data_IF_314852519246
#
_entry.id   IF_314852519246
#
_cell.length_a   1.000
_cell.length_b   1.000
_cell.length_c   1.000
_cell.angle_alpha   90.00
_cell.angle_beta   90.00
_cell.angle_gamma   90.00
#
_symmetry.space_group_name_H-M   'P 1'
#
loop_
_entity.id
_entity.type
_entity.pdbx_description
1 polymer ?
#
# COMPACT_ATOMS: atom_id res chain seq x y z
N UNK A 1 5.83 6.62 8.94
CA UNK A 1 6.20 4.91 7.81
C UNK A 1 6.65 4.16 8.99
N UNK A 2 6.63 3.06 8.56
CA UNK A 2 6.69 1.75 8.98
C UNK A 2 7.94 1.10 8.77
N UNK A 3 8.81 -0.04 9.13
CA UNK A 3 10.16 -0.48 8.73
C UNK A 3 9.36 -1.68 9.20
N UNK A 4 9.12 -3.17 9.13
CA UNK A 4 9.25 -4.43 9.11
C UNK A 4 10.32 -5.10 8.69
N UNK A 5 10.66 -6.09 9.37
CA UNK A 5 12.17 -6.68 9.27
C UNK A 5 11.58 -7.99 9.74
N UNK A 6 12.10 -9.45 9.24
CA UNK A 6 11.88 -10.65 9.65
C UNK A 6 12.82 -11.22 10.76
N UNK A 7 14.18 -10.59 9.94
CA UNK A 7 15.34 -10.83 10.90
C UNK A 7 15.73 -9.88 11.94
N UNK A 8 16.09 -10.28 13.44
CA UNK A 8 16.66 -10.13 14.28
C UNK A 8 17.80 -8.90 14.37
N UNK A 9 18.21 -9.68 13.59
CA UNK A 9 19.46 -8.32 13.73
C UNK A 9 19.80 -7.81 12.88
N UNK A 10 18.80 -7.23 11.64
CA UNK A 10 18.52 -6.07 11.25
C UNK A 10 17.41 -5.07 12.44
N UNK A 11 16.64 -5.77 12.96
CA UNK A 11 15.72 -5.42 13.74
C UNK A 11 16.40 -4.41 15.13
N UNK A 12 17.88 -5.40 15.45
CA UNK A 12 18.28 -4.63 16.56
C UNK A 12 18.95 -3.11 16.27
N UNK A 13 19.75 -3.41 14.77
CA UNK A 13 20.19 -2.23 14.25
C UNK A 13 19.54 -0.72 14.05
N UNK A 14 17.99 -1.40 13.45
CA UNK A 14 16.97 -0.35 13.28
C UNK A 14 16.90 0.35 14.21
N UNK A 15 16.44 -0.43 15.44
CA UNK A 15 16.05 0.22 16.75
C UNK A 15 16.92 1.11 16.95
N UNK A 16 18.21 0.82 17.06
CA UNK A 16 19.11 1.72 17.65
C UNK A 16 19.85 2.66 16.41
N UNK A 17 19.42 3.10 14.99
CA UNK A 17 19.45 3.63 14.12
C UNK A 17 18.06 5.04 14.26
N UNK A 18 17.00 4.38 14.73
CA UNK A 18 15.87 5.10 14.86
C UNK A 18 15.77 5.95 15.91
N UNK A 19 16.30 5.54 17.18
CA UNK A 19 16.73 6.29 18.78
C UNK A 19 18.09 7.73 18.20
N UNK A 20 19.30 6.90 17.79
CA UNK A 20 19.90 7.96 17.45
C UNK A 20 19.72 9.03 16.48
N UNK A 21 18.69 9.01 15.48
CA UNK A 21 18.32 9.67 14.47
C UNK A 21 17.39 10.63 15.50
N UNK A 22 16.94 10.12 16.04
CA UNK A 22 15.41 10.83 16.63
C UNK A 22 14.07 10.81 15.68
N UNK A 23 13.80 9.90 15.01
CA UNK A 23 12.82 9.45 14.08
C UNK A 23 11.67 8.88 14.56
N UNK A 24 11.16 8.34 15.65
CA UNK A 24 9.86 7.71 16.42
C UNK A 24 9.01 8.44 15.85
N UNK A 25 8.02 7.77 15.71
CA UNK A 25 6.88 8.20 16.10
C UNK A 25 6.12 8.95 17.13
N UNK A 26 5.29 10.26 17.25
CA UNK A 26 4.94 10.67 17.92
C UNK A 26 3.32 9.41 18.51
N UNK A 27 3.44 9.41 20.12
CA UNK A 27 2.16 8.69 20.78
C UNK A 27 0.84 8.50 19.95
N UNK A 28 0.61 9.85 19.68
CA UNK A 28 -0.60 9.94 19.35
C UNK A 28 -1.16 9.71 17.66
N UNK A 29 -0.21 10.05 16.62
CA UNK A 29 -0.32 9.81 15.14
C UNK A 29 -0.33 7.79 15.53
N UNK A 30 1.00 7.41 16.40
CA UNK A 30 0.78 6.22 16.48
C UNK A 30 -0.64 5.30 16.92
N UNK A 31 -1.24 6.06 17.28
CA UNK A 31 -2.54 5.88 18.09
C UNK A 31 -3.81 6.43 16.86
N UNK A 32 -3.61 6.60 15.98
CA UNK A 32 -3.99 7.29 15.44
C UNK A 32 -4.23 6.18 13.99
N UNK A 33 -2.97 6.27 13.51
CA UNK A 33 -2.33 4.82 12.73
C UNK A 33 -3.70 3.44 13.29
N UNK A 34 -3.35 3.04 14.44
CA UNK A 34 -3.93 1.61 14.85
C UNK A 34 -4.86 2.01 15.13
N UNK A 35 -5.94 3.42 14.89
CA UNK A 35 -7.25 3.27 14.79
C UNK A 35 -8.20 3.03 13.57
N UNK A 36 -7.02 3.53 12.49
CA UNK A 36 -7.26 3.58 11.02
C UNK A 36 -7.15 1.87 10.67
N UNK A 37 -6.37 1.57 11.43
CA UNK A 37 -5.62 -0.15 11.21
C UNK A 37 -7.47 -0.75 11.50
N UNK A 38 -8.02 -0.98 11.86
CA UNK A 38 -9.17 -0.97 12.32
C UNK A 38 -10.15 -1.63 10.83
N UNK A 39 -10.26 -0.36 10.07
CA UNK A 39 -10.90 0.32 8.95
C UNK A 39 -10.18 -0.56 7.77
N UNK A 40 -9.36 -0.73 7.80
CA UNK A 40 -8.24 -1.09 6.23
C UNK A 40 -8.77 -2.24 5.64
N UNK A 41 -9.67 -3.03 5.95
CA UNK A 41 -9.42 -4.22 5.23
C UNK A 41 -11.39 -3.01 4.44
N UNK A 42 -12.29 -2.87 5.11
CA UNK A 42 -13.02 -2.50 4.13
C UNK A 42 -12.99 -1.47 3.58
N UNK A 43 -12.34 -0.13 3.91
CA UNK A 43 -11.81 0.97 2.49
C UNK A 43 -11.03 0.05 2.03
N UNK A 44 -10.12 -0.81 1.83
CA UNK A 44 -9.09 -1.49 0.80
C UNK A 44 -9.85 -2.18 -0.01
N UNK A 45 -11.03 -3.21 0.52
CA UNK A 45 -11.77 -3.88 -0.40
C UNK A 45 -12.35 -2.70 -1.38
N UNK A 46 -13.41 -1.82 -1.12
CA UNK A 46 -13.78 -0.71 -1.12
C UNK A 46 -13.05 0.48 -2.08
N UNK A 47 -11.79 0.70 -2.34
CA UNK A 47 -11.10 1.14 -3.17
C UNK A 47 -10.31 0.06 -4.13
N UNK A 48 -10.72 -1.05 -4.02
CA UNK A 48 -10.42 -2.00 -5.41
C UNK A 48 -11.46 -2.03 -5.93
N UNK A 49 -12.42 -2.28 -4.96
CA UNK A 49 -14.12 -2.13 -6.13
C UNK A 49 -13.91 -0.65 -7.40
N UNK A 50 -13.69 0.62 -6.39
CA UNK A 50 -13.93 1.32 -7.30
C UNK A 50 -12.82 1.62 -7.92
N UNK A 51 -11.80 1.24 -8.30
CA UNK A 51 -10.74 1.39 -8.88
C UNK A 51 -10.76 0.66 -10.44
N UNK A 52 -11.35 -0.41 -10.21
CA UNK A 52 -11.61 -1.87 -10.93
C UNK A 52 -13.10 -0.83 -12.38
N UNK A 53 -14.02 -0.30 -11.73
CA UNK A 53 -14.97 1.20 -11.97
C UNK A 53 -14.67 1.87 -13.14
N UNK A 54 -13.30 2.65 -12.18
CA UNK A 54 -12.94 4.06 -12.80
C UNK A 54 -11.96 3.46 -13.87
N UNK A 55 -11.04 2.21 -13.81
CA UNK A 55 -10.02 1.74 -14.54
C UNK A 55 -11.38 0.91 -16.12
N UNK A 56 -12.23 0.34 -15.64
CA UNK A 56 -12.93 -0.09 -17.18
C UNK A 56 -13.82 1.09 -17.50
N UNK A 57 -14.34 2.16 -17.04
CA UNK A 57 -14.65 3.58 -17.70
C UNK A 57 -13.55 4.13 -18.15
N UNK A 58 -12.49 4.59 -17.85
CA UNK A 58 -11.23 4.88 -18.36
C UNK A 58 -10.43 4.19 -20.20
N UNK A 59 -10.55 3.06 -20.09
CA UNK A 59 -10.41 1.59 -21.18
C UNK A 59 -11.09 2.17 -21.89
N UNK A 60 -12.66 2.35 -21.87
CA UNK A 60 -13.79 2.80 -23.44
C UNK A 60 -13.50 3.93 -23.40
N UNK A 61 -13.13 5.14 -22.76
CA UNK A 61 -13.05 6.32 -23.13
C UNK A 61 -12.03 7.05 -23.89
N UNK A 62 -12.76 7.74 -25.20
CA UNK A 62 -12.16 7.65 -26.72
C UNK A 62 -10.55 8.80 -26.47
N UNK A 63 -10.87 10.01 -25.25
CA UNK A 63 -9.85 10.72 -25.19
C UNK A 63 -8.67 10.17 -24.42
N UNK A 64 -9.00 8.72 -23.85
CA UNK A 64 -7.77 8.21 -22.68
C UNK A 64 -7.13 7.07 -23.68
N UNK A 65 -5.71 7.43 -24.05
CA UNK A 65 -4.82 6.90 -24.90
C UNK A 65 -4.21 5.54 -23.83
N UNK A 66 -4.57 5.23 -22.96
CA UNK A 66 -3.74 4.42 -22.32
C UNK A 66 -4.20 4.11 -20.67
N UNK A 67 -4.20 3.51 -19.65
CA UNK A 67 -4.87 2.93 -18.65
C UNK A 67 -3.80 2.29 -17.72
N UNK A 68 -2.88 2.87 -16.64
CA UNK A 68 -2.07 1.40 -16.34
C UNK A 68 -2.67 1.32 -14.75
N UNK A 69 -2.60 0.44 -14.98
CA UNK A 69 -3.63 -0.58 -13.44
C UNK A 69 -2.74 -1.61 -13.17
N UNK A 70 -2.32 -2.02 -11.69
CA UNK A 70 -2.13 -3.13 -11.06
C UNK A 70 -2.84 -4.44 -12.12
N UNK A 71 -1.52 -5.57 -12.29
CA UNK A 71 -1.90 -6.91 -12.62
C UNK A 71 -3.34 -6.71 -13.92
N UNK A 72 -3.52 -5.92 -14.53
CA UNK A 72 -3.80 -5.38 -16.21
C UNK A 72 -2.90 -4.79 -16.52
N UNK A 73 -2.24 -4.20 -17.01
CA UNK A 73 -1.42 -3.17 -17.93
C UNK A 73 -0.67 -4.27 -18.72
N UNK A 74 -0.51 -5.78 -18.62
CA UNK A 74 0.27 -6.62 -19.63
C UNK A 74 -0.29 -8.25 -18.74
N UNK A 75 -0.04 -9.13 -19.95
CA UNK A 75 -0.34 -10.38 -19.99
C UNK A 75 0.63 -11.07 -18.66
N UNK A 76 2.08 -10.74 -18.57
CA UNK A 76 2.70 -11.24 -17.61
C UNK A 76 2.36 -10.72 -16.14
N UNK A 77 2.22 -9.38 -16.38
CA UNK A 77 1.84 -8.92 -15.14
C UNK A 77 0.81 -9.06 -14.26
N UNK A 78 -0.30 -9.61 -14.68
CA UNK A 78 -1.90 -10.16 -14.52
C UNK A 78 -1.56 -11.64 -14.11
N UNK A 79 -0.26 -12.57 -14.59
CA UNK A 79 0.09 -13.80 -14.35
C UNK A 79 0.53 -13.53 -12.73
N UNK A 80 1.42 -12.63 -12.43
CA UNK A 80 1.96 -12.51 -11.21
C UNK A 80 1.32 -11.98 -10.50
N UNK A 81 0.41 -10.73 -10.50
CA UNK A 81 -0.73 -10.22 -9.42
C UNK A 81 -2.09 -11.55 -9.11
N UNK A 82 -2.51 -12.95 -9.71
CA UNK A 82 -3.54 -13.75 -9.71
C UNK A 82 -2.53 -14.72 -8.37
N UNK A 83 -1.11 -14.98 -8.17
CA UNK A 83 -0.43 -15.55 -7.27
C UNK A 83 -0.18 -15.34 -6.15
#
# INVERSE_FOLDING_TARGET
GFILTNDDAWYASLKIASKALGNPLSPFDSYSILRGLKTLVIRLERQQENATILRNYLENHPSVSRVLAPGWYSPKEKEIHTL
#
